data_IF_956964961787
#
_entry.id   IF_956964961787
#
_cell.length_a   1.000
_cell.length_b   1.000
_cell.length_c   1.000
_cell.angle_alpha   90.00
_cell.angle_beta   90.00
_cell.angle_gamma   90.00
#
_symmetry.space_group_name_H-M   'P 1'
#
loop_
_entity.id
_entity.type
_entity.pdbx_description
1 polymer ?
#
# COMPACT_ATOMS: atom_id res chain seq x y z
N UNK A 1 29.47 2.96 10.65
CA UNK A 1 28.83 4.16 11.06
C UNK A 1 28.71 4.73 12.43
N UNK A 2 29.17 6.29 12.91
CA UNK A 2 29.45 6.59 13.82
C UNK A 2 28.03 6.58 15.06
N UNK A 3 27.81 6.75 16.23
CA UNK A 3 26.85 6.79 16.87
C UNK A 3 26.08 8.40 16.32
N UNK A 4 27.04 9.01 16.24
CA UNK A 4 26.47 10.66 15.46
C UNK A 4 25.89 10.70 14.51
N UNK A 5 26.86 9.80 13.32
CA UNK A 5 25.58 9.41 12.45
C UNK A 5 24.44 9.29 12.17
N UNK A 6 24.03 7.72 13.29
CA UNK A 6 22.87 7.46 13.46
C UNK A 6 21.87 8.50 13.84
N UNK A 7 22.46 9.07 14.67
CA UNK A 7 21.66 10.21 15.24
C UNK A 7 21.16 11.36 13.91
N UNK A 8 22.24 11.80 13.70
CA UNK A 8 22.08 12.70 12.53
C UNK A 8 20.94 12.16 11.40
N UNK A 9 21.24 10.88 10.81
CA UNK A 9 20.18 10.22 10.22
C UNK A 9 18.46 10.20 10.47
N UNK A 10 18.49 9.63 12.02
CA UNK A 10 17.22 9.93 12.40
C UNK A 10 16.64 11.11 12.63
N UNK A 11 17.24 12.21 12.69
CA UNK A 11 16.48 14.02 12.34
C UNK A 11 16.47 14.01 10.85
N UNK A 12 17.27 14.21 10.39
CA UNK A 12 17.10 13.68 8.83
C UNK A 12 15.70 12.85 8.13
N UNK A 13 15.36 11.84 9.01
CA UNK A 13 14.25 11.09 9.02
C UNK A 13 12.97 11.90 8.85
N UNK A 14 13.29 12.23 10.31
CA UNK A 14 12.15 13.20 10.85
C UNK A 14 11.58 14.40 10.41
N UNK A 15 12.63 15.10 9.68
CA UNK A 15 12.05 16.25 8.91
C UNK A 15 11.59 15.94 7.77
N UNK A 16 12.13 14.83 7.02
CA UNK A 16 11.67 14.62 5.81
C UNK A 16 10.43 14.14 5.86
N UNK A 17 9.98 13.37 6.62
CA UNK A 17 8.25 13.16 7.19
C UNK A 17 7.51 14.03 7.42
N UNK A 18 7.90 15.09 8.12
CA UNK A 18 7.33 16.87 8.05
C UNK A 18 7.41 17.09 6.72
N UNK A 19 8.01 17.14 6.27
CA UNK A 19 8.10 17.67 4.55
C UNK A 19 6.85 16.52 3.95
N UNK A 20 6.79 15.32 3.77
CA UNK A 20 6.06 14.88 3.14
C UNK A 20 4.53 15.10 3.71
N UNK A 21 4.33 15.02 5.14
CA UNK A 21 2.88 15.50 5.52
C UNK A 21 2.67 17.11 5.14
N UNK A 22 3.36 17.89 4.98
CA UNK A 22 2.78 18.95 3.92
C UNK A 22 2.69 19.20 2.71
N UNK A 23 3.13 18.26 1.94
CA UNK A 23 2.99 17.81 0.61
C UNK A 23 1.66 16.80 0.66
N UNK A 24 1.28 16.24 1.39
CA UNK A 24 0.13 15.72 1.75
C UNK A 24 -1.36 16.98 1.72
N UNK A 25 -0.82 17.85 2.76
CA UNK A 25 -1.89 19.27 2.76
C UNK A 25 -2.18 19.40 1.39
N UNK A 26 -1.00 19.67 0.89
CA UNK A 26 -1.29 20.89 -0.82
C UNK A 26 -2.10 19.88 -1.44
N UNK A 27 -2.14 18.38 -1.96
CA UNK A 27 -2.28 17.59 -2.27
C UNK A 27 -4.11 17.29 -1.83
N UNK A 28 -4.39 17.18 -0.58
CA UNK A 28 -5.67 17.33 -0.55
C UNK A 28 -6.42 18.92 -0.77
N UNK A 29 -6.11 19.51 -1.02
CA UNK A 29 -6.29 20.95 -1.70
C UNK A 29 -6.49 21.38 -2.73
N UNK A 30 -5.88 19.86 -3.53
CA UNK A 30 -6.23 20.44 -5.13
C UNK A 30 -7.82 19.49 -5.62
N UNK A 31 -8.15 20.31 -6.48
CA UNK A 31 -9.70 19.57 -6.62
C UNK A 31 -9.24 19.05 -8.42
N UNK A 32 -9.07 17.65 -8.06
CA UNK A 32 -8.37 16.69 -9.11
C UNK A 32 -9.37 15.75 -8.89
N UNK A 33 -9.59 14.89 -10.24
CA UNK A 33 -10.37 13.88 -10.10
C UNK A 33 -9.67 12.64 -9.23
N UNK A 34 -10.30 11.71 -8.53
CA UNK A 34 -9.49 10.89 -7.72
C UNK A 34 -8.52 11.53 -6.42
N UNK A 35 -8.67 13.08 -6.34
CA UNK A 35 -7.69 13.30 -5.21
C UNK A 35 -7.76 12.67 -4.11
N UNK A 36 -9.24 12.37 -3.60
CA UNK A 36 -9.97 11.39 -2.12
C UNK A 36 -9.30 10.43 -2.23
N UNK A 37 -9.22 9.29 -3.10
CA UNK A 37 -8.51 7.94 -3.15
C UNK A 37 -6.87 7.74 -3.25
N UNK A 38 -6.44 8.86 -4.09
CA UNK A 38 -4.72 9.31 -3.97
C UNK A 38 -4.57 9.93 -2.96
N UNK A 39 -5.28 10.46 -2.08
CA UNK A 39 -5.03 10.82 -0.75
C UNK A 39 -4.57 10.07 0.36
N UNK A 40 -5.67 8.98 0.68
CA UNK A 40 -5.83 8.08 1.37
C UNK A 40 -4.99 7.51 1.33
N UNK A 41 -4.25 6.81 0.24
CA UNK A 41 -2.72 6.40 -0.37
C UNK A 41 -1.78 6.56 0.35
N UNK A 42 -1.93 8.58 0.09
CA UNK A 42 -0.38 9.26 0.51
C UNK A 42 -0.44 9.53 2.06
N UNK A 43 -1.54 9.33 2.68
CA UNK A 43 -1.74 9.86 4.17
C UNK A 43 -1.44 8.34 4.65
N UNK A 44 -1.78 6.80 4.22
CA UNK A 44 -1.41 5.85 4.77
C UNK A 44 0.12 5.69 5.04
N UNK A 45 0.82 6.55 3.49
CA UNK A 45 2.17 6.36 3.58
C UNK A 45 3.13 7.09 4.74
N UNK A 46 2.50 8.48 4.97
CA UNK A 46 2.99 9.13 6.17
C UNK A 46 2.61 8.28 7.32
N UNK A 47 1.51 7.69 7.80
CA UNK A 47 1.02 7.18 8.60
C UNK A 47 2.34 5.84 9.47
N UNK A 48 2.93 4.97 7.80
CA UNK A 48 3.60 4.43 7.67
C UNK A 48 4.86 4.80 8.30
N UNK A 49 5.32 6.12 7.92
CA UNK A 49 6.72 6.51 7.78
C UNK A 49 7.60 6.96 9.19
N UNK A 50 5.48 7.19 10.05
CA UNK A 50 6.08 8.06 11.54
C UNK A 50 5.88 6.48 12.50
N UNK A 51 5.29 5.51 12.22
CA UNK A 51 5.32 3.63 12.47
C UNK A 51 6.75 3.56 12.69
N UNK A 52 7.37 4.04 11.31
CA UNK A 52 8.56 3.99 11.22
C UNK A 52 9.68 4.18 11.90
N UNK A 53 9.58 5.50 11.77
CA UNK A 53 10.84 6.37 13.18
C UNK A 53 10.23 6.20 14.42
N UNK A 54 9.33 5.80 14.87
CA UNK A 54 8.79 5.05 16.23
C UNK A 54 9.82 3.68 16.45
N UNK A 55 9.35 2.09 15.41
CA UNK A 55 10.22 1.69 15.93
C UNK A 55 11.66 1.32 15.54
N UNK A 56 12.43 2.02 14.80
CA UNK A 56 13.53 2.05 14.55
C UNK A 56 14.65 2.52 15.58
N UNK A 57 13.78 4.24 16.67
CA UNK A 57 14.24 4.44 17.72
C UNK A 57 14.43 2.80 18.98
N UNK A 58 13.21 2.16 18.70
CA UNK A 58 13.15 1.45 19.72
C UNK A 58 13.85 -0.12 19.43
N UNK A 59 14.58 -0.30 18.33
CA UNK A 59 15.24 -1.20 17.45
C UNK A 59 14.35 -2.73 17.07
N UNK A 60 12.97 -2.26 16.78
CA UNK A 60 12.33 -3.20 16.41
C UNK A 60 12.24 -3.35 14.86
N UNK A 61 13.65 -3.81 14.41
CA UNK A 61 14.13 -3.94 12.81
C UNK A 61 13.04 -5.18 12.04
N UNK A 62 13.23 -6.22 12.31
CA UNK A 62 12.02 -6.47 11.92
C UNK A 62 10.46 -6.29 11.98
N UNK A 63 9.57 -5.24 12.14
CA UNK A 63 8.77 -4.87 12.17
C UNK A 63 8.85 -3.67 11.02
N UNK A 64 10.30 -2.70 11.17
CA UNK A 64 10.45 -2.30 10.37
C UNK A 64 10.92 -2.40 8.87
N UNK A 65 11.07 -3.21 8.60
CA UNK A 65 11.40 -4.06 7.11
C UNK A 65 10.09 -4.18 6.97
N UNK A 66 9.09 -4.86 7.45
CA UNK A 66 7.67 -5.24 6.95
C UNK A 66 6.83 -3.81 6.40
N UNK A 67 7.01 -2.40 7.65
CA UNK A 67 6.86 -1.36 7.06
C UNK A 67 7.07 -0.80 5.89
N UNK A 68 8.58 -1.04 5.71
CA UNK A 68 9.55 -0.64 4.71
C UNK A 68 8.78 -0.90 3.45
N UNK A 69 8.55 -1.99 3.08
CA UNK A 69 7.92 -3.13 2.53
C UNK A 69 6.68 -2.75 1.98
N UNK A 70 5.50 -2.50 2.84
CA UNK A 70 4.48 -1.80 2.83
C UNK A 70 4.71 -0.32 2.23
N UNK A 71 5.15 0.58 2.80
CA UNK A 71 5.85 2.33 2.11
C UNK A 71 6.08 1.79 0.58
N UNK A 72 6.88 0.85 0.32
CA UNK A 72 7.46 0.90 -1.12
C UNK A 72 6.49 0.38 -2.37
N UNK A 73 5.51 -0.62 -1.88
CA UNK A 73 4.72 -1.03 -2.49
C UNK A 73 3.86 0.15 -3.15
N UNK A 74 3.26 0.61 -1.52
CA UNK A 74 2.28 1.90 -2.19
C UNK A 74 3.04 2.88 -2.49
N UNK A 75 3.93 3.48 -3.06
CA UNK A 75 4.69 4.45 -3.08
C UNK A 75 4.36 3.72 -4.83
N UNK A 76 5.54 2.54 -5.33
CA UNK A 76 5.01 2.24 -6.52
C UNK A 76 3.06 1.81 -7.04
N UNK A 77 2.55 2.12 -6.30
CA UNK A 77 1.09 2.18 -6.50
C UNK A 77 0.88 3.56 -6.98
N UNK A 78 0.95 4.58 -6.14
CA UNK A 78 0.64 6.07 -6.22
C UNK A 78 1.43 6.23 -7.98
N UNK A 79 2.65 6.04 -7.32
CA UNK A 79 3.32 6.73 -8.87
C UNK A 79 3.03 5.89 -9.96
N UNK A 80 2.08 4.77 -10.30
CA UNK A 80 1.77 3.84 -11.45
C UNK A 80 0.68 4.65 -11.76
N UNK A 81 -0.12 4.52 -10.97
CA UNK A 81 -1.78 5.52 -10.98
C UNK A 81 -1.73 6.51 -11.87
N UNK A 82 -0.52 7.44 -10.55
CA UNK A 82 -0.28 8.98 -11.85
C UNK A 82 0.43 8.70 -13.06
N UNK A 83 1.46 7.96 -13.42
CA UNK A 83 2.03 7.79 -14.65
C UNK A 83 0.80 7.08 -15.68
N UNK A 84 0.08 6.45 -14.95
CA UNK A 84 -1.57 6.06 -16.22
C UNK A 84 -2.89 6.92 -16.12
N UNK A 85 -2.23 8.38 -15.96
CA UNK A 85 -3.15 9.30 -15.85
C UNK A 85 -4.46 9.12 -15.12
N UNK A 86 -4.35 8.38 -14.18
CA UNK A 86 -5.13 7.60 -13.26
C UNK A 86 -6.14 6.44 -13.43
N UNK A 87 -6.37 5.81 -14.90
CA UNK A 87 -6.91 4.99 -15.50
C UNK A 87 -7.03 3.63 -14.88
N UNK A 88 -5.64 3.67 -14.10
CA UNK A 88 -5.38 2.55 -13.10
C UNK A 88 -6.22 2.53 -11.51
N UNK A 89 -6.43 3.49 -11.19
CA UNK A 89 -7.18 3.82 -10.38
C UNK A 89 -8.36 3.32 -10.16
N UNK A 90 -9.07 3.21 -11.38
CA UNK A 90 -10.36 1.88 -11.49
C UNK A 90 -10.67 1.04 -10.99
N UNK A 91 -9.22 0.11 -11.64
CA UNK A 91 -8.91 -0.90 -11.06
C UNK A 91 -8.92 -1.14 -9.73
N UNK A 92 -8.06 -0.15 -9.24
CA UNK A 92 -7.62 -0.55 -8.24
C UNK A 92 -8.61 -0.18 -7.08
N UNK A 93 -9.97 0.03 -7.38
CA UNK A 93 -11.22 0.47 -6.55
C UNK A 93 -11.74 -0.48 -6.93
N UNK A 94 -12.13 -1.38 -7.78
CA UNK A 94 -13.36 -2.23 -8.20
C UNK A 94 -12.42 -3.23 -7.58
N UNK A 95 -11.00 -3.56 -7.09
CA UNK A 95 -10.36 -4.84 -6.93
C UNK A 95 -10.71 -4.36 -5.15
N UNK A 96 -10.58 -3.38 -4.69
CA UNK A 96 -10.84 -2.98 -3.39
C UNK A 96 -11.87 -3.27 -2.69
N UNK A 97 -12.62 -3.10 -3.32
CA UNK A 97 -14.54 -3.56 -3.21
C UNK A 97 -14.87 -4.88 -3.19
N UNK A 98 -14.06 -5.98 -4.31
CA UNK A 98 -14.54 -7.14 -4.66
C UNK A 98 -13.12 -8.15 -3.27
N UNK A 99 -12.45 -7.58 -2.80
CA UNK A 99 -11.73 -7.99 -1.98
C UNK A 99 -11.83 -8.02 -0.87
N UNK A 100 -12.46 -6.45 -0.38
CA UNK A 100 -13.32 -6.78 0.99
C UNK A 100 -14.13 -7.07 1.10
N UNK A 101 -15.54 -7.59 0.16
CA UNK A 101 -16.35 -7.85 0.05
C UNK A 101 -15.94 -10.25 0.20
N UNK A 102 -14.96 -10.06 -0.60
CA UNK A 102 -14.62 -11.67 -0.56
C UNK A 102 -14.28 -11.38 0.90
N UNK A 103 -13.10 -10.87 2.28
CA UNK A 103 -12.51 -10.47 3.14
C UNK A 103 -13.43 -10.58 4.38
N UNK A 104 -14.57 -10.25 3.82
CA UNK A 104 -15.60 -9.98 4.44
C UNK A 104 -16.69 -11.45 4.81
N UNK A 105 -16.60 -11.99 3.96
CA UNK A 105 -17.09 -13.34 3.81
C UNK A 105 -16.22 -14.68 4.42
N UNK A 106 -15.03 -13.95 5.07
CA UNK A 106 -13.88 -15.16 5.28
C UNK A 106 -14.40 -15.71 6.70
N UNK A 107 -14.49 -17.17 6.67
CA UNK A 107 -14.79 -17.95 7.21
C UNK A 107 -13.89 -18.17 8.53
N UNK A 108 -14.19 -18.56 9.65
CA UNK A 108 -13.68 -18.91 10.92
C UNK A 108 -14.18 -20.82 10.62
N UNK A 109 -13.11 -21.29 10.14
CA UNK A 109 -13.26 -23.34 9.52
C UNK A 109 -13.07 -23.69 11.40
N UNK A 110 -13.72 -24.50 10.97
CA UNK A 110 -14.27 -25.49 12.29
C UNK A 110 -13.81 -26.89 11.04
N UNK A 111 -13.75 -28.15 11.79
CA UNK A 111 -13.34 -29.26 10.68
C UNK A 111 -14.25 -30.07 10.26
N UNK A 112 -15.23 -28.97 9.96
CA UNK A 112 -15.95 -30.01 8.95
C UNK A 112 -16.82 -28.68 8.05
N UNK A 113 -17.00 -27.50 9.16
CA UNK A 113 -17.80 -26.38 8.09
C UNK A 113 -17.01 -24.51 8.16
N UNK A 114 -16.93 -24.00 7.26
CA UNK A 114 -16.93 -22.87 7.07
C UNK A 114 -17.75 -21.60 7.95
N UNK A 115 -17.76 -20.90 8.56
CA UNK A 115 -18.65 -20.17 9.29
C UNK A 115 -18.33 -19.14 8.34
N UNK A 116 -19.32 -17.99 7.73
CA UNK A 116 -19.07 -16.28 6.88
C UNK A 116 -20.02 -15.96 7.07
N UNK A 117 -19.27 -14.53 7.24
CA UNK A 117 -20.76 -13.25 7.52
C UNK A 117 -21.11 -12.64 5.93
N UNK A 118 -21.76 -12.73 5.78
CA UNK A 118 -22.16 -11.97 4.38
C UNK A 118 -23.19 -10.25 5.07
N UNK A 119 -22.30 -9.35 4.05
CA UNK A 119 -22.63 -8.27 4.63
C UNK A 119 -23.60 -7.48 3.58
N UNK A 120 -25.02 -7.00 3.58
CA UNK A 120 -26.07 -7.26 2.46
C UNK A 120 -26.60 -5.60 2.76
N UNK A 121 -26.01 -4.55 2.47
CA UNK A 121 -26.08 -2.62 3.38
C UNK A 121 -26.29 -2.85 4.64
N UNK A 122 -27.83 -3.09 5.55
CA UNK A 122 -27.36 -2.84 6.74
C UNK A 122 -27.84 -4.14 7.83
N UNK A 123 -27.93 -5.32 6.40
CA UNK A 123 -27.79 -6.68 7.49
C UNK A 123 -26.71 -7.29 7.39
N UNK A 124 -26.43 -8.12 8.29
CA UNK A 124 -25.26 -9.06 8.46
C UNK A 124 -25.88 -10.46 8.32
N UNK A 125 -25.55 -11.20 7.70
CA UNK A 125 -25.93 -12.67 7.94
C UNK A 125 -25.08 -13.63 7.84
N UNK A 126 -25.33 -14.72 8.60
CA UNK A 126 -23.86 -15.51 9.12
C UNK A 126 -24.81 -17.05 8.63
N UNK A 127 -23.81 -17.54 7.93
CA UNK A 127 -23.83 -18.95 7.35
C UNK A 127 -23.12 -20.20 7.19
N UNK A 128 -23.20 -20.94 7.01
CA UNK A 128 -22.23 -22.27 7.15
C UNK A 128 -22.28 -22.61 5.34
N UNK A 129 -20.85 -23.18 5.18
CA UNK A 129 -20.69 -23.72 3.88
C UNK A 129 -19.67 -24.64 4.23
N UNK A 130 -19.00 -25.27 3.26
CA UNK A 130 -18.07 -26.29 3.26
C UNK A 130 -16.64 -25.63 2.69
N UNK A 131 -17.21 -24.36 1.53
CA UNK A 131 -16.30 -23.36 1.35
C UNK A 131 -16.84 -21.81 0.44
N UNK A 132 -16.03 -20.89 0.52
CA UNK A 132 -16.89 -19.59 1.02
C UNK A 132 -17.28 -19.40 -0.60
N UNK A 133 -18.73 -19.07 0.13
CA UNK A 133 -19.44 -18.94 -0.86
C UNK A 133 -19.42 -17.94 -2.22
N UNK A 134 -18.56 -16.52 -1.61
CA UNK A 134 -18.10 -15.56 -2.32
C UNK A 134 -16.74 -16.01 -3.58
N UNK A 135 -16.83 -16.33 -4.37
CA UNK A 135 -15.86 -16.07 -5.31
C UNK A 135 -15.63 -14.38 -5.43
N UNK A 136 -14.18 -14.40 -5.59
CA UNK A 136 -13.57 -12.96 -5.86
C UNK A 136 -13.26 -13.30 -7.72
N UNK A 137 -13.91 -11.89 -8.27
CA UNK A 137 -13.61 -12.19 -9.38
C UNK A 137 -12.05 -11.59 -10.22
N UNK A 138 -11.17 -11.83 -10.70
CA UNK A 138 -9.87 -11.98 -11.22
C UNK A 138 -9.22 -12.67 -10.24
N UNK A 139 -7.94 -12.15 -9.97
CA UNK A 139 -6.68 -12.55 -9.01
C UNK A 139 -6.48 -12.06 -8.09
N UNK A 140 -7.00 -12.71 -6.48
CA UNK A 140 -7.26 -12.34 -5.24
C UNK A 140 -5.75 -12.07 -4.90
N UNK A 141 -4.99 -11.89 -5.66
CA UNK A 141 -3.40 -11.47 -5.25
C UNK A 141 -3.32 -10.02 -5.53
N UNK A 142 -3.98 -9.73 -7.10
CA UNK A 142 -3.24 -8.60 -7.22
C UNK A 142 -4.49 -7.39 -8.05
N UNK A 143 -4.89 -6.24 -7.73
CA UNK A 143 -5.64 -5.54 -8.61
C UNK A 143 -4.93 -4.85 -10.11
N UNK A 144 -3.85 -5.38 -10.36
CA UNK A 144 -3.10 -5.46 -11.80
C UNK A 144 -2.22 -6.20 -12.37
N UNK A 145 -2.65 -6.19 -13.75
CA UNK A 145 -1.70 -7.48 -14.25
C UNK A 145 -0.45 -6.91 -14.56
N UNK A 146 0.00 -6.07 -14.05
CA UNK A 146 1.52 -5.35 -13.96
C UNK A 146 2.57 -6.03 -12.76
N UNK A 147 3.46 -7.00 -12.85
CA UNK A 147 4.66 -7.01 -11.93
C UNK A 147 5.05 -5.52 -11.67
N UNK A 148 5.65 -5.46 -10.42
CA UNK A 148 6.67 -4.04 -10.29
C UNK A 148 7.60 -4.16 -11.28
N UNK A 149 8.22 -4.61 -11.61
CA UNK A 149 9.22 -4.14 -12.65
C UNK A 149 8.22 -3.79 -13.74
N UNK A 150 7.54 -4.00 -14.55
CA UNK A 150 6.34 -3.15 -15.67
C UNK A 150 6.10 -2.31 -14.71
N UNK A 151 5.59 -1.98 -13.78
CA UNK A 151 4.89 -0.70 -13.05
C UNK A 151 5.81 0.23 -13.19
N UNK A 152 7.29 -0.06 -12.35
CA UNK A 152 8.69 0.67 -12.68
C UNK A 152 8.96 0.96 -13.75
N UNK A 153 8.92 0.48 -14.98
CA UNK A 153 9.35 0.26 -16.41
C UNK A 153 7.93 1.82 -16.94
N UNK A 154 6.81 1.77 -16.70
CA UNK A 154 6.10 2.85 -16.74
C UNK A 154 6.19 4.04 -16.19
N UNK A 155 6.71 4.07 -14.90
CA UNK A 155 6.71 5.01 -13.88
C UNK A 155 7.94 5.63 -14.80
N UNK A 156 9.25 4.86 -15.01
CA UNK A 156 10.34 5.76 -15.94
C UNK A 156 9.61 6.23 -17.12
N UNK A 157 9.28 6.08 -17.83
CA UNK A 157 8.49 6.69 -19.88
C UNK A 157 8.30 7.80 -19.18
N UNK A 158 7.28 8.18 -17.96
CA UNK A 158 6.74 9.44 -17.28
C UNK A 158 7.28 10.41 -16.62
N UNK A 159 8.76 9.68 -15.62
CA UNK A 159 8.97 10.64 -14.78
C UNK A 159 10.68 10.34 -14.80
N UNK A 160 11.22 9.79 -15.52
CA UNK A 160 12.64 9.66 -16.49
C UNK A 160 13.47 8.79 -15.38
N UNK A 161 14.33 8.23 -16.18
CA UNK A 161 15.27 7.23 -15.03
C UNK A 161 15.93 7.35 -14.10
N UNK A 162 16.21 8.71 -13.24
CA UNK A 162 16.06 8.96 -11.79
C UNK A 162 15.39 8.31 -10.99
N UNK A 163 13.80 8.55 -11.06
CA UNK A 163 13.08 7.82 -10.32
C UNK A 163 13.10 6.25 -10.51
N UNK A 164 13.30 5.95 -11.79
CA UNK A 164 13.53 4.26 -11.58
C UNK A 164 15.10 3.92 -10.84
N UNK A 165 16.03 4.46 -11.50
CA UNK A 165 17.52 3.95 -10.41
C UNK A 165 16.77 3.95 -9.13
N UNK A 166 16.15 4.79 -9.11
CA UNK A 166 15.42 5.00 -7.02
C UNK A 166 14.80 3.89 -6.72
N UNK A 167 14.01 3.51 -7.17
CA UNK A 167 12.46 2.50 -7.14
C UNK A 167 13.47 1.30 -7.32
N UNK A 168 14.56 1.42 -8.15
CA UNK A 168 15.34 -0.27 -8.30
C UNK A 168 16.30 -0.46 -7.10
N UNK A 169 16.77 0.71 -6.73
CA UNK A 169 17.96 0.27 -5.67
C UNK A 169 17.00 0.09 -4.20
N UNK A 170 15.85 0.59 -3.62
CA UNK A 170 15.11 0.20 -2.91
C UNK A 170 14.66 -0.97 -3.09
N UNK A 171 14.19 -1.35 -4.07
CA UNK A 171 13.69 -2.63 -4.74
C UNK A 171 14.79 -3.60 -4.02
N UNK A 172 16.06 -3.86 -4.19
CA UNK A 172 17.20 -4.87 -4.13
C UNK A 172 17.08 -4.31 -2.55
N UNK A 173 17.15 -3.88 -1.91
CA UNK A 173 17.58 -3.54 -0.52
C UNK A 173 16.54 -3.91 0.03
N UNK A 174 15.12 -3.95 -0.08
CA UNK A 174 13.84 -4.52 0.58
C UNK A 174 13.60 -6.04 0.02
N UNK A 175 14.24 -6.43 -0.79
CA UNK A 175 13.76 -8.16 -0.90
C UNK A 175 14.56 -8.51 -1.52
N UNK A 176 15.93 -8.25 -1.18
CA UNK A 176 17.60 -9.09 -1.68
C UNK A 176 17.94 -9.35 -0.19
N UNK A 177 17.63 -9.29 1.19
CA UNK A 177 17.88 -9.14 2.30
C UNK A 177 16.84 -10.27 2.72
#
# INVERSE_FOLDING_TARGET
MDIKDIHNLAKIFDEEIKTYKKACDFILKSDTKHSDELFLLILGIADSLESLSILSKINKMRDCYAISRMIYETVINVLYISATNFEAMDDMIKYTEEKSKHDSARSITTDKEAVFITFDGEKHSVGFAKNNPIKMKGDPRTWTKQNIDKRINIISKKYGDTVSRFLQLAHLTIYRT
#
